data_IF_306380007230
#
_entry.id   IF_306380007230
#
_cell.length_a   1.000
_cell.length_b   1.000
_cell.length_c   1.000
_cell.angle_alpha   90.00
_cell.angle_beta   90.00
_cell.angle_gamma   90.00
#
_symmetry.space_group_name_H-M   'P 1'
#
loop_
_entity.id
_entity.type
_entity.pdbx_description
1 polymer ?
#
# COMPACT_ATOMS: atom_id res chain seq x y z
N UNK A 1 33.20 -25.60 -67.31
CA UNK A 1 33.55 -24.11 -66.34
C UNK A 1 32.61 -24.00 -65.39
N UNK A 2 32.78 -24.26 -63.74
CA UNK A 2 31.99 -23.62 -62.90
C UNK A 2 32.22 -22.33 -62.98
N UNK A 3 31.01 -21.18 -62.60
CA UNK A 3 30.45 -20.25 -62.35
C UNK A 3 30.31 -20.65 -60.94
N UNK A 4 30.93 -20.16 -59.59
CA UNK A 4 30.60 -20.23 -57.91
C UNK A 4 30.24 -18.95 -58.03
N UNK A 5 29.03 -18.46 -57.53
CA UNK A 5 28.25 -16.76 -57.75
C UNK A 5 28.23 -17.40 -56.06
N UNK A 6 29.13 -16.13 -55.25
CA UNK A 6 29.37 -16.01 -54.03
C UNK A 6 28.30 -15.44 -53.51
N UNK A 7 26.99 -15.90 -52.80
CA UNK A 7 26.35 -15.64 -52.07
C UNK A 7 26.89 -14.53 -50.45
N UNK A 8 26.84 -13.31 -50.41
CA UNK A 8 27.16 -12.38 -49.81
C UNK A 8 25.67 -12.05 -48.35
N UNK A 9 26.56 -13.08 -47.79
CA UNK A 9 25.01 -13.09 -46.49
C UNK A 9 25.37 -11.67 -45.87
N UNK A 10 24.42 -10.28 -45.94
CA UNK A 10 24.30 -9.45 -45.24
C UNK A 10 24.32 -9.86 -43.84
N UNK A 11 25.09 -9.99 -42.84
CA UNK A 11 25.02 -9.78 -41.03
C UNK A 11 24.03 -8.52 -40.92
N UNK A 12 23.11 -8.97 -40.28
CA UNK A 12 22.42 -7.39 -39.94
C UNK A 12 23.12 -6.92 -38.52
N UNK A 13 23.55 -5.42 -38.91
CA UNK A 13 23.95 -4.77 -38.07
C UNK A 13 23.34 -4.60 -36.80
N UNK A 14 24.11 -4.42 -35.35
CA UNK A 14 23.89 -4.57 -33.85
C UNK A 14 22.20 -3.56 -34.21
N UNK A 15 21.31 -4.43 -33.83
CA UNK A 15 19.85 -3.69 -33.74
C UNK A 15 20.03 -3.01 -32.68
N UNK A 16 19.41 -1.57 -32.83
CA UNK A 16 19.35 -0.76 -31.40
C UNK A 16 18.22 -1.81 -30.40
N UNK A 17 18.69 -1.32 -29.26
CA UNK A 17 17.95 -1.67 -28.16
C UNK A 17 16.40 -1.20 -28.21
N UNK A 18 15.43 -2.49 -28.15
CA UNK A 18 13.89 -2.13 -28.14
C UNK A 18 13.96 -1.01 -26.99
N UNK A 19 13.75 -0.10 -27.03
CA UNK A 19 13.24 1.03 -25.44
C UNK A 19 11.68 0.55 -25.13
N UNK A 20 11.46 0.17 -23.94
CA UNK A 20 9.97 0.31 -23.53
C UNK A 20 9.93 0.96 -22.60
N UNK A 21 9.27 2.37 -22.38
CA UNK A 21 8.78 2.80 -21.39
C UNK A 21 8.25 2.14 -20.67
N UNK A 22 8.39 2.70 -19.06
CA UNK A 22 7.27 2.19 -18.34
C UNK A 22 6.73 2.86 -17.21
N UNK A 23 5.61 3.18 -17.12
CA UNK A 23 4.98 3.87 -16.14
C UNK A 23 4.65 3.21 -15.11
N UNK A 24 5.61 3.59 -13.74
CA UNK A 24 4.42 2.95 -12.31
C UNK A 24 3.82 3.87 -11.90
N UNK A 25 2.66 3.16 -11.10
CA UNK A 25 1.86 4.14 -10.30
C UNK A 25 1.43 3.17 -9.36
N UNK A 26 0.50 3.55 -8.24
CA UNK A 26 0.22 2.39 -7.08
C UNK A 26 -0.92 1.37 -7.69
N UNK A 27 -0.05 0.17 -7.79
CA UNK A 27 -0.74 -0.59 -7.92
C UNK A 27 -1.03 -1.31 -9.40
N UNK A 28 0.04 0.00 -10.69
CA UNK A 28 -0.05 -0.29 -12.15
C UNK A 28 1.11 -0.32 -12.26
N UNK A 29 1.07 -0.98 -13.54
CA UNK A 29 2.96 -1.09 -14.37
C UNK A 29 2.27 -0.64 -15.80
N UNK A 30 2.29 0.05 -16.36
CA UNK A 30 2.02 0.60 -17.71
C UNK A 30 3.33 0.92 -18.53
N UNK A 31 3.34 -0.41 -19.34
CA UNK A 31 4.29 -0.72 -20.81
C UNK A 31 4.45 0.25 -21.92
N UNK A 32 4.77 1.29 -22.42
CA UNK A 32 4.87 2.04 -23.49
C UNK A 32 4.33 0.58 -24.69
N UNK A 33 4.77 -0.64 -24.92
CA UNK A 33 4.56 -1.38 -25.82
C UNK A 33 4.47 -2.86 -25.28
N UNK A 34 3.60 -3.63 -25.46
CA UNK A 34 3.41 -5.18 -24.95
C UNK A 34 3.81 -5.99 -25.71
N UNK A 35 4.08 -5.73 -26.92
CA UNK A 35 4.68 -7.04 -27.97
C UNK A 35 5.97 -6.32 -28.75
N UNK A 36 7.38 -6.80 -28.57
CA UNK A 36 8.17 -6.33 -28.99
C UNK A 36 9.04 -7.10 -29.73
N UNK A 37 9.86 -6.87 -30.52
CA UNK A 37 11.10 -7.72 -30.92
C UNK A 37 12.15 -8.85 -30.07
N UNK A 38 12.06 -9.91 -30.45
CA UNK A 38 13.53 -10.59 -29.63
C UNK A 38 14.99 -9.77 -29.83
N UNK A 39 16.08 -9.61 -28.50
CA UNK A 39 17.14 -8.60 -28.90
C UNK A 39 17.15 -8.34 -27.37
N UNK A 40 18.21 -7.13 -27.40
CA UNK A 40 18.44 -6.33 -26.64
C UNK A 40 17.18 -5.38 -26.72
N UNK A 41 17.06 -5.11 -25.07
CA UNK A 41 15.69 -4.00 -24.23
C UNK A 41 16.19 -3.40 -23.42
N UNK A 42 15.96 -2.00 -23.26
CA UNK A 42 15.76 -1.05 -22.30
C UNK A 42 14.66 -0.57 -21.68
N UNK A 43 14.44 -1.27 -21.07
CA UNK A 43 13.51 -0.67 -19.42
C UNK A 43 13.51 0.60 -19.43
N UNK A 44 12.89 2.11 -19.79
CA UNK A 44 12.71 3.07 -19.08
C UNK A 44 12.17 3.41 -17.82
N UNK A 45 11.88 3.25 -16.93
CA UNK A 45 11.16 2.81 -15.97
C UNK A 45 10.88 4.11 -15.25
N UNK A 46 9.74 4.63 -14.49
CA UNK A 46 9.47 6.33 -14.09
C UNK A 46 8.68 6.04 -13.39
N UNK A 47 8.11 6.21 -11.65
CA UNK A 47 7.83 6.25 -10.73
C UNK A 47 6.97 7.53 -10.70
N UNK A 48 5.40 7.82 -11.32
CA UNK A 48 4.51 8.69 -11.19
C UNK A 48 3.59 8.13 -9.95
N UNK A 49 3.76 7.35 -9.37
CA UNK A 49 2.87 7.29 -7.81
C UNK A 49 4.09 8.11 -6.92
N UNK A 50 2.93 7.84 -5.25
CA UNK A 50 3.41 8.84 -4.77
C UNK A 50 4.40 7.81 -3.22
N UNK A 51 4.00 6.31 -3.62
CA UNK A 51 5.24 5.23 -2.85
C UNK A 51 6.32 4.43 -3.51
N UNK A 52 7.28 4.44 -3.03
CA UNK A 52 8.37 3.52 -3.82
C UNK A 52 7.68 2.31 -4.22
N UNK A 53 8.63 2.21 -5.89
CA UNK A 53 8.03 0.88 -6.66
C UNK A 53 9.23 0.71 -7.21
N UNK A 54 8.89 -0.57 -8.11
CA UNK A 54 10.48 -1.10 -8.64
C UNK A 54 9.69 -2.03 -9.88
N UNK A 55 10.30 -2.37 -11.14
CA UNK A 55 10.02 -3.64 -11.85
C UNK A 55 11.46 -5.05 -11.08
N UNK A 56 10.56 -5.91 -11.60
CA UNK A 56 11.25 -7.30 -11.92
C UNK A 56 10.56 -7.99 -13.53
N UNK A 57 11.22 -8.07 -14.25
CA UNK A 57 11.12 -8.97 -15.28
C UNK A 57 11.45 -10.35 -15.01
N UNK A 58 10.08 -11.33 -14.96
CA UNK A 58 10.23 -12.29 -14.86
C UNK A 58 9.86 -13.12 -15.93
N UNK A 59 10.49 -14.50 -16.42
CA UNK A 59 10.29 -15.78 -17.25
C UNK A 59 11.38 -16.07 -18.53
N UNK A 60 11.42 -17.07 -18.93
CA UNK A 60 12.03 -17.84 -19.82
C UNK A 60 13.47 -17.72 -19.67
N UNK A 61 13.00 -18.12 -18.21
CA UNK A 61 14.65 -18.51 -17.36
C UNK A 61 15.75 -17.14 -16.90
N UNK A 62 14.58 -16.06 -17.36
CA UNK A 62 14.83 -14.49 -16.55
C UNK A 62 14.43 -14.12 -15.29
N UNK A 63 15.18 -13.47 -14.16
CA UNK A 63 14.48 -12.80 -12.91
C UNK A 63 14.93 -11.57 -12.66
N UNK A 64 14.98 -11.05 -12.59
CA UNK A 64 15.42 -9.70 -12.93
C UNK A 64 14.73 -8.09 -12.73
N UNK A 65 15.17 -7.81 -11.42
CA UNK A 65 14.54 -6.32 -10.98
C UNK A 65 15.92 -4.86 -11.22
N UNK A 66 15.08 -4.11 -10.77
CA UNK A 66 15.97 -2.80 -10.79
C UNK A 66 15.77 -2.43 -9.21
N UNK A 67 16.68 -1.93 -8.29
CA UNK A 67 16.42 -0.78 -7.61
C UNK A 67 15.31 -0.44 -7.04
N UNK A 68 14.93 -0.17 -6.00
CA UNK A 68 13.59 0.16 -5.90
C UNK A 68 14.09 2.50 -5.87
N UNK A 69 12.62 2.65 -7.08
CA UNK A 69 12.57 3.84 -7.42
C UNK A 69 11.97 4.79 -6.37
N UNK A 70 12.35 5.81 -5.76
CA UNK A 70 10.98 7.16 -5.20
C UNK A 70 10.40 7.36 -6.32
N UNK A 71 9.61 8.13 -5.69
CA UNK A 71 7.92 9.01 -5.99
C UNK A 71 8.82 10.19 -6.82
N UNK A 72 8.78 10.40 -8.50
CA UNK A 72 8.86 11.20 -9.04
C UNK A 72 10.32 10.47 -9.74
N UNK A 73 10.92 9.96 -9.20
CA UNK A 73 12.52 9.29 -9.84
C UNK A 73 12.43 8.20 -10.66
N UNK A 74 13.56 8.08 -11.69
CA UNK A 74 13.52 7.11 -13.06
C UNK A 74 14.47 6.05 -13.03
N UNK A 75 14.61 4.99 -13.09
CA UNK A 75 15.72 3.74 -13.02
C UNK A 75 15.54 3.22 -14.57
N UNK A 76 16.81 2.13 -14.87
CA UNK A 76 17.00 1.95 -15.76
C UNK A 76 16.67 0.34 -15.95
N UNK A 77 16.85 -0.64 -16.72
CA UNK A 77 17.01 -2.30 -16.76
C UNK A 77 17.28 -2.58 -18.40
N UNK A 78 18.19 -3.28 -18.21
CA UNK A 78 18.94 -3.48 -19.93
C UNK A 78 19.12 -5.20 -19.99
N UNK A 79 18.03 -5.70 -20.91
CA UNK A 79 18.29 -6.97 -20.89
C UNK A 79 18.34 -7.16 -22.24
N UNK A 80 18.69 -8.92 -22.51
CA UNK A 80 18.83 -9.67 -23.78
C UNK A 80 17.42 -10.65 -23.77
N UNK A 81 16.33 -10.22 -24.07
CA UNK A 81 14.87 -11.22 -24.08
C UNK A 81 15.11 -12.21 -25.56
N UNK A 82 14.62 -13.28 -24.97
CA UNK A 82 14.42 -14.32 -26.22
C UNK A 82 12.80 -14.03 -26.68
N UNK A 83 12.92 -14.73 -27.86
CA UNK A 83 10.90 -15.28 -27.74
C UNK A 83 10.28 -15.53 -26.68
N UNK A 84 9.30 -15.38 -26.30
CA UNK A 84 8.57 -16.01 -25.02
C UNK A 84 7.37 -14.74 -24.59
N UNK A 85 6.93 -15.38 -23.18
CA UNK A 85 5.89 -14.33 -22.76
C UNK A 85 7.03 -14.22 -21.28
N UNK A 86 6.86 -12.85 -20.97
CA UNK A 86 7.50 -12.09 -19.67
C UNK A 86 6.43 -11.98 -18.80
N UNK A 87 6.58 -11.91 -17.28
CA UNK A 87 5.73 -10.68 -16.72
C UNK A 87 6.94 -9.44 -15.83
N UNK A 88 5.91 -8.56 -16.51
CA UNK A 88 6.71 -7.51 -15.51
C UNK A 88 6.30 -6.68 -14.55
N UNK A 89 6.54 -6.90 -13.20
CA UNK A 89 6.15 -6.37 -11.74
C UNK A 89 6.79 -5.99 -11.20
N UNK A 90 5.78 -5.10 -9.92
CA UNK A 90 6.77 -4.72 -8.80
C UNK A 90 6.91 -5.60 -7.90
N UNK A 91 8.51 -6.06 -7.33
CA UNK A 91 9.06 -6.77 -6.37
C UNK A 91 8.89 -6.44 -4.92
N UNK A 92 8.10 -5.06 -5.02
CA UNK A 92 8.30 -4.09 -3.34
C UNK A 92 7.95 -5.02 -2.50
N UNK A 93 8.00 -4.96 -1.16
CA UNK A 93 7.68 -5.84 -0.12
C UNK A 93 7.09 -7.20 -0.46
N UNK A 94 7.80 -7.84 -0.52
CA UNK A 94 8.40 -9.19 -1.36
C UNK A 94 6.91 -9.60 -2.12
N UNK A 95 7.02 -8.41 -3.07
CA UNK A 95 5.82 -9.41 -4.15
C UNK A 95 4.24 -8.84 -4.05
N UNK A 96 4.48 -8.07 -2.41
CA UNK A 96 2.98 -7.74 -1.93
C UNK A 96 2.54 -6.19 -2.97
N UNK A 97 3.02 -5.91 -3.65
CA UNK A 97 2.64 -5.03 -4.54
C UNK A 97 2.53 -5.48 -5.94
N UNK A 98 2.72 -6.86 -6.27
CA UNK A 98 2.62 -7.35 -7.27
C UNK A 98 0.95 -8.29 -6.86
N UNK A 99 0.98 -8.86 -5.93
CA UNK A 99 -0.55 -9.03 -5.39
C UNK A 99 -1.84 -8.21 -5.04
N UNK A 100 -1.28 -7.24 -5.16
CA UNK A 100 -2.42 -5.82 -5.20
C UNK A 100 -2.33 -5.40 -6.86
N UNK A 101 -2.03 -6.47 -7.73
CA UNK A 101 -2.35 -6.31 -8.82
C UNK A 101 -1.43 -5.26 -10.17
N UNK A 102 -0.38 -4.71 -9.88
CA UNK A 102 1.27 -4.28 -9.51
C UNK A 102 1.80 -4.49 -10.90
N UNK A 103 1.05 -5.46 -11.66
CA UNK A 103 1.78 -6.35 -13.30
C UNK A 103 1.70 -5.98 -14.59
N UNK A 104 2.12 -6.16 -15.42
CA UNK A 104 1.86 -6.37 -16.78
C UNK A 104 2.63 -7.91 -17.46
N UNK A 105 2.23 -7.72 -18.41
CA UNK A 105 2.41 -8.80 -19.84
C UNK A 105 3.22 -8.30 -20.85
N UNK A 106 4.26 -8.73 -21.14
CA UNK A 106 5.17 -9.08 -22.25
C UNK A 106 5.55 -9.71 -23.14
N UNK A 107 5.27 -9.84 -24.33
CA UNK A 107 5.33 -10.65 -25.35
C UNK A 107 6.08 -10.15 -26.22
N UNK A 108 7.17 -11.34 -26.20
CA UNK A 108 8.63 -11.33 -27.31
C UNK A 108 8.42 -12.26 -27.88
N UNK A 109 8.72 -11.85 -29.72
CA UNK A 109 8.66 -12.13 -30.57
C UNK A 109 8.99 -11.50 -31.54
N UNK A 110 8.79 -12.28 -32.99
CA UNK A 110 8.65 -11.73 -34.51
C UNK A 110 7.64 -10.71 -34.67
N UNK A 111 8.18 -9.40 -34.41
CA UNK A 111 6.82 -8.42 -35.25
C UNK A 111 6.72 -8.39 -36.64
N UNK A 112 5.50 -9.24 -36.71
CA UNK A 112 4.44 -8.90 -37.48
C UNK A 112 3.62 -7.73 -37.40
N UNK A 113 4.04 -6.57 -38.18
CA UNK A 113 3.07 -5.60 -38.68
C UNK A 113 2.04 -5.77 -38.98
N UNK A 114 0.48 -5.76 -38.42
CA UNK A 114 -0.34 -6.25 -38.69
C UNK A 114 -1.06 -4.97 -38.76
N UNK A 115 -1.66 -4.40 -39.52
CA UNK A 115 -2.54 -3.42 -39.72
C UNK A 115 -4.13 -3.42 -39.09
N UNK A 116 -4.82 -2.79 -38.23
CA UNK A 116 -5.67 -3.07 -37.85
C UNK A 116 -7.06 -3.44 -38.15
N UNK A 117 -7.68 -4.76 -37.64
CA UNK A 117 -9.11 -4.67 -38.02
C UNK A 117 -9.55 -5.69 -36.67
N UNK A 118 -10.95 -5.06 -36.30
CA UNK A 118 -12.17 -5.72 -36.33
C UNK A 118 -11.69 -5.49 -34.12
N UNK A 119 -12.96 -4.72 -33.67
CA UNK A 119 -13.58 -4.78 -32.35
C UNK A 119 -14.33 -6.10 -32.71
N UNK A 120 -14.27 -6.81 -31.61
CA UNK A 120 -15.06 -7.75 -30.45
C UNK A 120 -15.13 -8.50 -29.69
N UNK A 121 -15.94 -8.47 -28.65
CA UNK A 121 -15.74 -9.81 -27.84
C UNK A 121 -15.07 -9.68 -26.40
N UNK A 122 -15.32 -8.41 -25.54
CA UNK A 122 -15.14 -8.31 -24.19
C UNK A 122 -15.66 -9.75 -23.56
N UNK A 123 -14.27 -10.59 -23.41
CA UNK A 123 -14.26 -11.53 -21.97
C UNK A 123 -14.09 -10.75 -20.32
N UNK A 124 -15.54 -10.87 -19.63
CA UNK A 124 -15.18 -10.48 -18.63
C UNK A 124 -13.93 -11.15 -17.69
N UNK A 125 -13.30 -10.77 -17.23
CA UNK A 125 -11.90 -11.88 -16.36
C UNK A 125 -12.86 -12.15 -15.23
N UNK A 126 -12.55 -13.08 -14.70
CA UNK A 126 -13.08 -13.18 -13.63
C UNK A 126 -13.21 -12.16 -12.54
N UNK A 127 -14.13 -12.33 -11.21
CA UNK A 127 -14.25 -11.08 -10.35
C UNK A 127 -13.17 -11.51 -9.54
N UNK A 128 -12.58 -10.30 -8.93
CA UNK A 128 -11.26 -10.56 -7.79
C UNK A 128 -11.44 -11.75 -6.88
N UNK A 129 -11.02 -12.62 -6.59
CA UNK A 129 -11.37 -13.40 -5.74
C UNK A 129 -11.60 -12.68 -4.22
N UNK A 130 -12.86 -12.68 -3.69
CA UNK A 130 -13.07 -12.06 -2.47
C UNK A 130 -11.80 -12.74 -1.08
N UNK A 131 -11.17 -11.83 -1.05
CA UNK A 131 -10.23 -12.17 0.43
C UNK A 131 -11.07 -11.56 1.68
N UNK A 132 -11.26 -12.44 2.23
CA UNK A 132 -11.51 -12.20 3.82
C UNK A 132 -10.45 -12.36 5.11
N UNK A 133 -10.52 -11.61 5.97
CA UNK A 133 -9.65 -11.72 6.95
C UNK A 133 -10.69 -11.43 8.05
N UNK A 134 -10.46 -12.38 9.40
CA UNK A 134 -11.10 -12.68 10.84
C UNK A 134 -10.34 -12.35 11.43
N UNK A 135 -10.37 -11.45 12.45
CA UNK A 135 -8.96 -10.76 13.31
C UNK A 135 -9.54 -11.60 14.47
N UNK A 136 -9.17 -11.79 15.67
CA UNK A 136 -9.39 -11.88 16.92
C UNK A 136 -8.77 -11.05 17.76
N UNK A 137 -8.54 -10.10 18.61
CA UNK A 137 -7.96 -9.50 19.29
C UNK A 137 -8.25 -10.13 20.91
N UNK A 138 -7.72 -10.94 21.87
CA UNK A 138 -7.99 -11.07 22.76
C UNK A 138 -6.86 -10.52 23.58
N UNK A 139 -6.72 -9.36 24.12
CA UNK A 139 -5.44 -8.26 25.08
C UNK A 139 -5.96 -6.94 24.67
N UNK A 140 -5.00 -6.43 25.15
CA UNK A 140 -5.41 -4.59 25.01
C UNK A 140 -6.23 -4.19 23.75
N UNK A 141 -7.23 -3.18 24.11
CA UNK A 141 -7.64 -2.29 22.67
C UNK A 141 -6.64 -1.17 22.38
N UNK A 142 -6.81 -1.07 21.33
CA UNK A 142 -6.33 0.46 20.77
C UNK A 142 -8.06 1.76 20.83
N UNK A 143 -7.38 3.21 20.97
CA UNK A 143 -8.16 3.87 20.81
C UNK A 143 -7.11 5.09 21.17
N UNK A 144 -7.39 6.11 20.42
CA UNK A 144 -5.85 6.73 20.50
C UNK A 144 -5.95 8.03 20.29
N UNK A 145 -5.86 8.74 21.66
CA UNK A 145 -5.89 10.21 22.00
C UNK A 145 -5.09 10.40 23.60
N UNK A 146 -4.71 11.33 24.15
CA UNK A 146 -3.62 12.17 23.99
C UNK A 146 -2.41 12.21 25.33
N UNK A 147 -1.03 12.84 24.27
CA UNK A 147 -0.65 13.47 25.63
C UNK A 147 1.21 13.42 24.79
N UNK A 148 2.19 13.48 25.18
CA UNK A 148 3.53 14.15 24.30
C UNK A 148 4.32 13.50 23.71
N UNK A 149 5.49 14.18 23.19
CA UNK A 149 6.55 13.65 22.13
C UNK A 149 8.01 13.54 22.86
N UNK A 150 8.97 12.45 22.43
CA UNK A 150 10.30 12.67 22.38
C UNK A 150 10.93 12.78 21.42
N UNK A 151 11.69 13.30 20.72
CA UNK A 151 12.44 13.88 19.53
C UNK A 151 11.85 14.76 18.52
N UNK A 152 11.88 16.32 19.34
CA UNK A 152 11.26 17.21 18.98
C UNK A 152 11.91 17.55 17.15
N UNK A 153 12.92 17.08 17.03
CA UNK A 153 13.64 17.66 15.58
C UNK A 153 13.36 17.04 14.25
N UNK A 154 13.18 15.97 14.17
CA UNK A 154 13.21 14.75 13.23
C UNK A 154 11.74 15.45 12.16
N UNK A 155 10.95 15.69 13.17
CA UNK A 155 9.44 15.96 12.08
C UNK A 155 9.15 17.20 11.42
N UNK A 156 9.45 18.04 12.03
CA UNK A 156 10.10 19.42 11.68
C UNK A 156 9.68 19.96 9.84
N UNK A 157 11.00 19.48 9.25
CA UNK A 157 10.85 19.29 8.31
C UNK A 157 9.85 18.27 7.28
N UNK A 158 9.42 17.56 7.76
CA UNK A 158 8.49 16.98 6.96
C UNK A 158 7.04 17.63 7.62
N UNK A 159 6.65 18.32 8.31
CA UNK A 159 5.78 19.02 8.50
C UNK A 159 5.43 20.34 7.97
N UNK A 160 6.38 20.38 7.33
CA UNK A 160 6.59 21.75 6.51
C UNK A 160 5.72 21.28 5.05
N UNK A 161 6.03 20.36 4.64
CA UNK A 161 5.67 19.80 3.10
C UNK A 161 4.10 19.50 3.17
N UNK A 162 3.93 19.23 4.05
CA UNK A 162 2.11 19.40 4.14
C UNK A 162 0.83 20.09 4.59
N UNK A 163 2.13 21.88 4.15
CA UNK A 163 0.80 22.90 4.35
C UNK A 163 -0.15 22.86 5.01
N UNK A 164 -1.44 23.05 4.38
CA UNK A 164 -2.53 22.82 5.51
C UNK A 164 -2.97 22.08 6.20
N UNK A 165 -2.69 20.78 6.18
CA UNK A 165 -3.12 19.40 6.38
C UNK A 165 -1.77 19.45 8.16
N UNK A 166 -1.02 20.53 8.27
CA UNK A 166 0.81 20.28 9.12
C UNK A 166 -0.56 20.80 10.57
N UNK A 167 -1.12 21.23 10.60
CA UNK A 167 -1.63 21.37 12.14
C UNK A 167 -2.76 20.21 12.66
N UNK A 168 -3.01 19.27 11.91
CA UNK A 168 -3.56 17.96 11.80
C UNK A 168 -2.83 16.80 12.26
N UNK A 169 -1.49 16.82 11.84
CA UNK A 169 -0.32 15.91 12.03
C UNK A 169 0.42 16.46 12.64
N UNK A 170 0.60 18.04 13.24
CA UNK A 170 0.92 18.35 14.84
C UNK A 170 0.56 17.78 15.76
N UNK A 171 -1.13 17.70 15.54
CA UNK A 171 -1.70 17.35 16.27
C UNK A 171 -1.86 15.30 16.97
N UNK A 172 -1.40 15.28 15.76
CA UNK A 172 -1.35 13.33 15.27
C UNK A 172 -0.13 13.13 15.72
N UNK A 173 1.22 13.60 16.16
CA UNK A 173 2.32 13.40 16.74
C UNK A 173 2.60 14.07 17.82
N UNK A 174 1.58 15.28 18.56
CA UNK A 174 1.36 15.28 19.97
C UNK A 174 0.43 14.48 20.46
N UNK A 175 -0.48 13.78 19.93
CA UNK A 175 -1.63 12.90 20.41
C UNK A 175 -2.28 12.12 20.18
N UNK A 176 -1.55 11.25 19.14
CA UNK A 176 -2.54 10.55 18.08
C UNK A 176 -1.93 9.41 17.41
N UNK A 177 -1.48 8.59 16.57
CA UNK A 177 -1.45 7.35 16.48
C UNK A 177 0.19 7.29 16.12
N UNK A 178 1.05 8.68 16.10
CA UNK A 178 2.57 8.51 16.03
C UNK A 178 2.92 9.23 17.32
N UNK A 179 2.01 9.93 18.40
CA UNK A 179 2.55 9.73 19.93
C UNK A 179 3.46 7.95 20.38
N UNK A 180 4.40 8.80 21.26
CA UNK A 180 4.77 7.73 22.46
C UNK A 180 3.98 7.54 23.83
N UNK A 181 2.92 8.85 23.65
CA UNK A 181 1.85 9.01 24.68
C UNK A 181 0.67 7.84 24.47
N UNK A 182 0.88 6.58 25.49
CA UNK A 182 -0.42 5.82 25.01
C UNK A 182 -0.53 5.31 26.37
N UNK A 183 -2.22 4.98 26.64
CA UNK A 183 -2.30 4.12 27.79
C UNK A 183 -2.51 2.47 27.53
N UNK A 184 -2.49 2.08 28.38
CA UNK A 184 -3.00 0.39 27.97
C UNK A 184 -4.63 0.49 28.46
N UNK A 185 -5.23 0.05 27.41
CA UNK A 185 -6.22 -0.02 27.65
C UNK A 185 -6.97 -1.53 27.03
N UNK A 186 -8.03 -2.24 27.26
CA UNK A 186 -8.18 -3.95 27.35
C UNK A 186 -9.55 -3.68 26.29
N UNK A 187 -9.82 -4.99 25.78
CA UNK A 187 -11.00 -5.35 24.66
C UNK A 187 -11.03 -6.74 24.26
N UNK A 188 -12.18 -6.45 23.18
CA UNK A 188 -11.58 -7.55 22.23
C UNK A 188 -11.92 -6.71 20.85
N UNK A 189 -11.10 -7.11 19.79
CA UNK A 189 -11.87 -6.92 18.51
C UNK A 189 -11.83 -7.32 17.62
N UNK A 190 -13.07 -7.95 16.62
CA UNK A 190 -13.52 -8.56 15.90
C UNK A 190 -14.02 -8.25 14.86
N UNK A 191 -13.18 -8.35 13.54
CA UNK A 191 -13.94 -8.12 12.28
C UNK A 191 -13.77 -8.43 10.90
N UNK A 192 -14.60 -9.06 10.28
CA UNK A 192 -14.44 -9.60 8.85
C UNK A 192 -14.47 -8.18 7.82
N UNK A 193 -13.20 -8.25 7.14
CA UNK A 193 -13.62 -7.00 6.07
C UNK A 193 -12.84 -7.96 4.80
N UNK A 194 -13.84 -7.23 3.39
CA UNK A 194 -13.70 -7.74 2.11
C UNK A 194 -13.45 -6.86 0.99
N UNK A 195 -12.09 -7.25 0.85
CA UNK A 195 -11.69 -5.77 -0.48
C UNK A 195 -12.36 -6.64 -2.05
N UNK A 196 -12.87 -6.03 -2.34
CA UNK A 196 -13.72 -6.59 -3.67
C UNK A 196 -13.44 -5.53 -5.19
N UNK A 197 -12.68 -4.56 -4.90
CA UNK A 197 -11.70 -3.29 -5.50
C UNK A 197 -12.41 -2.33 -5.46
N UNK A 198 -11.72 -1.00 -6.16
CA UNK A 198 -12.24 0.44 -5.20
C UNK A 198 -13.43 0.95 -5.41
N UNK A 199 -14.80 0.27 -5.41
CA UNK A 199 -15.53 0.72 -4.57
C UNK A 199 -17.00 -0.40 -4.20
N UNK A 200 -16.36 -1.45 -3.79
CA UNK A 200 -16.87 -2.73 -3.48
C UNK A 200 -16.90 -3.27 -2.10
N UNK A 201 -16.00 -2.37 -1.39
CA UNK A 201 -15.44 -2.96 -0.07
C UNK A 201 -16.51 -3.18 1.48
N UNK A 202 -16.22 -4.19 1.99
CA UNK A 202 -17.10 -4.11 3.07
C UNK A 202 -16.67 -4.94 4.40
N UNK A 203 -16.84 -4.47 5.24
CA UNK A 203 -16.24 -4.88 6.95
C UNK A 203 -17.91 -5.04 7.57
N UNK A 204 -17.66 -5.84 8.64
CA UNK A 204 -18.30 -6.22 9.44
C UNK A 204 -17.56 -6.08 10.73
N UNK A 205 -17.64 -5.85 11.74
CA UNK A 205 -17.08 -5.64 13.08
C UNK A 205 -17.22 -4.89 14.14
N UNK A 206 -16.71 -5.33 15.24
CA UNK A 206 -17.75 -5.01 17.01
C UNK A 206 -16.15 -5.09 17.42
N UNK A 207 -15.88 -3.61 17.94
CA UNK A 207 -14.67 -3.43 19.21
C UNK A 207 -15.03 -3.59 20.11
N UNK A 208 -14.77 -4.01 21.38
CA UNK A 208 -15.81 -4.05 22.95
C UNK A 208 -14.37 -3.40 23.52
N UNK A 209 -14.48 -2.62 24.22
CA UNK A 209 -13.17 -2.12 25.24
C UNK A 209 -13.36 -1.39 26.36
N UNK A 210 -12.20 -1.21 27.92
CA UNK A 210 -12.19 -0.44 28.33
C UNK A 210 -11.04 0.83 28.68
N UNK A 211 -11.63 1.79 28.61
CA UNK A 211 -10.49 2.72 28.66
C UNK A 211 -9.68 3.07 30.11
N UNK A 212 -8.86 4.11 30.16
CA UNK A 212 -8.02 4.12 31.48
C UNK A 212 -8.67 4.81 32.44
N UNK A 213 -9.92 5.55 32.21
CA UNK A 213 -10.74 6.12 33.27
C UNK A 213 -12.06 5.24 33.60
N UNK A 214 -11.98 3.68 32.88
CA UNK A 214 -12.13 2.59 33.04
C UNK A 214 -14.16 2.91 32.73
N UNK A 215 -14.16 3.52 31.61
CA UNK A 215 -15.22 3.55 30.69
C UNK A 215 -15.00 2.42 29.31
N UNK A 216 -16.37 2.10 29.54
CA UNK A 216 -16.61 0.79 28.76
C UNK A 216 -17.06 1.52 27.04
N UNK A 217 -16.59 0.93 26.16
CA UNK A 217 -17.07 1.64 24.89
C UNK A 217 -17.36 0.07 24.18
N UNK A 218 -18.16 0.24 22.80
CA UNK A 218 -18.47 -0.22 22.24
C UNK A 218 -18.46 0.24 20.40
N UNK A 219 -17.66 -0.19 19.96
CA UNK A 219 -17.93 0.45 18.12
C UNK A 219 -18.58 -0.24 17.19
N UNK A 220 -19.34 -0.36 16.62
CA UNK A 220 -19.80 -1.70 15.30
C UNK A 220 -19.62 -0.58 13.96
N UNK A 221 -19.00 -1.20 13.67
CA UNK A 221 -18.19 -1.11 12.06
C UNK A 221 -19.97 -0.83 11.13
N UNK A 222 -19.82 -0.05 10.57
CA UNK A 222 -21.23 -0.12 9.41
C UNK A 222 -20.80 0.00 7.89
N UNK A 223 -19.82 1.32 7.67
CA UNK A 223 -19.77 1.07 5.93
C UNK A 223 -18.71 1.67 5.82
N UNK A 224 -17.90 1.32 4.81
CA UNK A 224 -16.54 1.93 4.56
C UNK A 224 -16.85 3.38 3.92
N UNK A 225 -15.33 3.92 4.15
CA UNK A 225 -14.79 5.15 3.63
C UNK A 225 -14.11 4.82 2.27
N UNK A 226 -15.19 4.84 1.06
CA UNK A 226 -14.50 4.67 -0.07
C UNK A 226 -13.27 5.53 -1.40
N UNK A 227 -13.66 7.32 -0.46
CA UNK A 227 -13.38 7.78 -1.25
C UNK A 227 -11.73 8.89 -0.37
N UNK A 228 -10.80 8.41 -1.48
CA UNK A 228 -9.64 8.89 -1.24
C UNK A 228 -9.33 10.40 -0.57
N UNK A 229 -8.44 10.37 0.46
CA UNK A 229 -7.86 12.18 0.21
C UNK A 229 -6.71 12.32 -0.06
N UNK A 230 -6.41 13.56 -0.32
CA UNK A 230 -4.98 14.19 -0.51
C UNK A 230 -3.81 13.23 0.31
N UNK A 231 -2.48 12.90 -0.07
CA UNK A 231 -1.75 11.95 0.64
C UNK A 231 -2.13 10.94 1.56
N UNK A 232 -3.57 10.82 1.92
CA UNK A 232 -4.13 9.70 2.73
C UNK A 232 -5.13 8.76 1.59
N UNK A 233 -4.88 8.01 0.54
CA UNK A 233 -5.82 7.10 -0.11
C UNK A 233 -6.07 5.87 0.60
N UNK A 234 -7.34 6.10 0.35
CA UNK A 234 -8.26 4.95 1.16
C UNK A 234 -8.68 3.44 0.66
N UNK A 235 -7.97 3.60 -0.84
CA UNK A 235 -8.16 2.28 -1.67
C UNK A 235 -9.57 1.73 -1.88
N UNK A 236 -10.47 2.72 -2.02
CA UNK A 236 -11.80 2.07 -1.98
C UNK A 236 -12.32 1.39 -0.14
N UNK A 237 -11.67 1.67 0.41
CA UNK A 237 -11.93 0.92 2.09
C UNK A 237 -11.39 -0.23 2.53
N UNK A 238 -11.02 -0.88 1.94
CA UNK A 238 -10.02 -2.30 2.47
C UNK A 238 -9.05 -2.73 1.67
N UNK A 239 -8.31 -2.44 2.08
CA UNK A 239 -6.58 -2.81 1.48
C UNK A 239 -5.99 -4.24 2.18
N UNK A 240 -5.72 -5.41 1.70
CA UNK A 240 -4.92 -6.64 2.17
C UNK A 240 -3.48 -6.65 1.76
N UNK A 241 -2.64 -7.24 2.26
CA UNK A 241 -1.05 -7.41 1.94
C UNK A 241 -0.84 -5.70 1.48
N UNK A 242 -0.80 -5.23 2.31
CA UNK A 242 -0.33 -3.81 1.88
C UNK A 242 1.18 -3.75 2.73
N UNK A 243 2.59 -3.54 1.45
CA UNK A 243 3.66 -2.60 2.11
C UNK A 243 3.45 -1.33 1.88
N UNK A 244 3.69 -0.60 3.02
CA UNK A 244 3.77 0.66 3.10
C UNK A 244 5.20 1.42 3.68
N UNK A 245 5.23 2.46 2.71
CA UNK A 245 6.39 3.52 3.41
C UNK A 245 5.73 4.47 3.35
N UNK A 246 5.92 6.12 4.39
CA UNK A 246 5.65 6.88 4.19
C UNK A 246 6.03 7.70 3.19
N UNK A 247 5.43 8.08 2.30
CA UNK A 247 4.85 9.33 1.25
C UNK A 247 6.10 10.59 1.55
N UNK A 248 6.54 10.64 3.10
CA UNK A 248 7.27 11.73 3.36
C UNK A 248 9.00 11.90 2.85
N UNK A 249 9.59 11.21 1.96
CA UNK A 249 10.41 11.02 1.92
C UNK A 249 11.57 11.44 2.76
N UNK A 250 11.10 11.17 4.44
CA UNK A 250 11.96 11.62 5.66
C UNK A 250 11.31 10.24 6.27
N UNK A 251 12.35 9.31 6.46
CA UNK A 251 11.89 7.77 7.01
C UNK A 251 12.04 8.60 8.11
N UNK A 252 11.12 7.99 8.69
CA UNK A 252 10.80 8.64 10.97
C UNK A 252 10.29 7.29 11.49
N UNK A 253 10.08 7.33 12.55
CA UNK A 253 9.29 6.19 13.37
C UNK A 253 7.97 6.39 12.81
N UNK A 254 7.65 7.92 12.69
CA UNK A 254 6.29 8.24 12.90
C UNK A 254 5.53 7.88 11.57
N UNK A 255 5.85 7.57 10.17
CA UNK A 255 5.97 6.67 8.96
C UNK A 255 6.59 5.99 8.58
N UNK A 256 6.79 4.27 9.45
CA UNK A 256 7.71 3.84 9.20
C UNK A 256 7.50 2.59 8.27
N UNK A 257 8.44 2.28 7.46
CA UNK A 257 8.22 0.80 6.42
C UNK A 257 7.50 0.09 7.20
N UNK A 258 6.19 -0.33 6.58
CA UNK A 258 5.75 -1.24 7.25
C UNK A 258 5.10 -2.64 6.30
N UNK A 259 5.17 -3.82 6.62
CA UNK A 259 4.06 -4.65 6.13
C UNK A 259 2.65 -4.86 6.71
N UNK A 260 1.09 -4.94 6.38
CA UNK A 260 0.30 -4.74 6.70
C UNK A 260 -0.68 -6.00 6.10
N UNK A 261 -1.20 -6.63 6.94
CA UNK A 261 -2.14 -8.20 6.36
C UNK A 261 -3.53 -7.16 5.90
N UNK A 262 -4.01 -6.31 6.81
CA UNK A 262 -5.18 -5.50 6.24
C UNK A 262 -4.70 -4.00 7.18
N UNK A 263 -5.33 -2.67 6.12
CA UNK A 263 -5.64 -2.02 6.21
C UNK A 263 -7.13 -1.16 5.86
N UNK A 264 -7.74 -0.56 6.82
CA UNK A 264 -9.31 -0.19 6.21
C UNK A 264 -9.78 1.21 6.61
N UNK A 265 -10.69 1.68 6.21
CA UNK A 265 -11.35 2.87 6.65
C UNK A 265 -12.92 2.40 6.64
N UNK A 266 -13.66 2.71 7.55
CA UNK A 266 -15.30 2.93 7.74
C UNK A 266 -15.77 3.68 8.64
N UNK A 267 -16.98 3.71 8.46
CA UNK A 267 -17.77 4.36 9.53
C UNK A 267 -18.14 3.70 10.36
N UNK A 268 -18.17 3.86 11.88
CA UNK A 268 -19.00 3.33 13.02
C UNK A 268 -20.15 3.71 13.58
N UNK A 269 -20.48 2.89 14.81
CA UNK A 269 -21.54 3.49 15.91
C UNK A 269 -20.90 3.31 16.99
N UNK A 270 -20.54 4.48 17.88
CA UNK A 270 -19.78 4.29 18.87
C UNK A 270 -20.59 4.84 20.21
N UNK A 271 -20.56 3.83 20.91
CA UNK A 271 -21.00 3.66 21.90
C UNK A 271 -20.33 4.08 23.79
N UNK A 272 -20.98 4.91 24.36
CA UNK A 272 -19.74 4.30 25.61
C UNK A 272 -21.16 4.51 27.03
N UNK A 273 -20.52 3.18 27.37
CA UNK A 273 -21.49 2.83 28.67
C UNK A 273 -22.90 2.14 28.13
N UNK A 274 -23.12 1.59 27.00
CA UNK A 274 -24.02 1.06 26.44
C UNK A 274 -25.05 2.66 25.28
N UNK A 275 -24.80 3.51 26.51
CA UNK A 275 -25.09 5.29 25.15
C UNK A 275 -24.74 4.81 24.32
N UNK A 276 -25.32 5.86 22.62
CA UNK A 276 -24.83 6.21 21.41
C UNK A 276 -24.30 7.31 21.89
N UNK A 277 -22.95 7.53 21.24
CA UNK A 277 -22.02 8.64 21.23
C UNK A 277 -22.54 9.22 19.91
N UNK A 278 -21.74 8.59 18.61
CA UNK A 278 -22.11 9.12 17.34
C UNK A 278 -22.47 8.17 16.51
N UNK A 279 -23.30 7.98 15.24
CA UNK A 279 -23.69 7.25 14.29
C UNK A 279 -22.51 7.09 13.52
N UNK A 280 -21.33 8.33 13.02
CA UNK A 280 -20.93 8.47 12.38
C UNK A 280 -18.99 8.80 12.46
N UNK A 281 -18.81 8.09 13.75
CA UNK A 281 -17.83 8.05 14.14
C UNK A 281 -16.34 7.52 12.66
N UNK A 282 -15.68 8.10 12.27
CA UNK A 282 -14.27 7.90 11.43
C UNK A 282 -13.86 6.78 11.97
N UNK A 283 -13.57 5.85 11.41
CA UNK A 283 -12.71 4.78 11.80
C UNK A 283 -11.18 4.43 10.77
N UNK A 284 -10.28 3.98 11.65
CA UNK A 284 -9.31 3.58 10.87
C UNK A 284 -8.60 2.49 11.89
N UNK A 285 -8.22 1.33 10.84
CA UNK A 285 -7.68 -0.43 11.53
C UNK A 285 -6.52 -0.09 10.56
N UNK A 286 -5.36 -1.04 10.77
CA UNK A 286 -4.24 -1.91 10.45
C UNK A 286 -4.12 -2.87 11.35
N UNK A 287 -3.94 -3.77 10.86
CA UNK A 287 -2.76 -4.93 11.06
C UNK A 287 -1.61 -5.13 10.50
N UNK A 288 -0.31 -4.96 11.13
CA UNK A 288 0.69 -4.26 10.77
C UNK A 288 1.77 -5.18 11.67
N UNK A 289 2.64 -4.68 11.19
CA UNK A 289 4.56 -5.57 11.13
C UNK A 289 4.61 -4.65 12.62
N UNK A 290 4.59 -5.20 13.70
CA UNK A 290 5.35 -4.64 15.01
C UNK A 290 6.27 -3.00 15.02
N UNK A 291 5.39 -2.30 15.19
CA UNK A 291 6.31 -0.78 15.12
C UNK A 291 6.68 -0.54 16.52
N UNK A 292 6.22 -0.72 17.60
CA UNK A 292 6.43 -0.65 19.31
C UNK A 292 7.42 -1.52 19.78
N UNK A 293 7.92 -1.17 20.97
CA UNK A 293 8.58 -1.84 21.66
C UNK A 293 7.71 -2.37 23.04
N UNK A 294 8.01 -3.66 23.45
CA UNK A 294 7.26 -4.30 24.10
C UNK A 294 7.56 -3.17 26.05
N UNK A 295 6.44 -3.22 26.63
CA UNK A 295 6.65 -2.75 28.10
C UNK A 295 6.05 -0.92 27.39
N UNK A 296 6.97 -0.01 27.23
CA UNK A 296 6.85 1.31 27.08
C UNK A 296 5.93 1.59 25.68
N UNK A 297 5.97 0.91 25.00
CA UNK A 297 5.20 1.33 23.53
C UNK A 297 5.79 1.99 22.82
N UNK A 298 6.80 2.93 23.04
CA UNK A 298 7.58 3.80 22.18
C UNK A 298 8.13 2.78 20.68
N UNK A 299 8.04 4.32 20.16
CA UNK A 299 8.04 3.57 18.34
C UNK A 299 9.85 2.79 18.35
N UNK A 300 10.16 2.04 17.93
CA UNK A 300 11.34 1.12 17.94
C UNK A 300 11.56 1.26 16.65
N UNK A 301 11.45 1.51 15.69
CA UNK A 301 11.75 1.25 14.36
C UNK A 301 11.48 1.61 13.14
N UNK A 302 11.84 2.25 12.17
CA UNK A 302 12.21 3.28 10.80
C UNK A 302 11.88 2.16 9.47
N UNK A 303 12.33 1.43 9.63
CA UNK A 303 11.70 0.12 9.18
C UNK A 303 11.37 -1.23 9.77
N UNK A 304 10.44 -1.15 9.88
CA UNK A 304 9.86 -2.36 10.54
C UNK A 304 8.74 -3.12 10.07
N UNK A 305 9.18 -3.23 8.50
CA UNK A 305 8.78 -4.17 7.35
C UNK A 305 9.08 -5.87 7.42
N UNK A 306 10.05 -6.26 8.36
CA UNK A 306 10.83 -7.74 8.49
C UNK A 306 10.19 -8.00 10.21
N UNK A 307 9.21 -6.92 10.95
CA UNK A 307 8.59 -7.46 12.58
C UNK A 307 7.44 -8.49 11.91
N UNK A 308 7.20 -9.28 13.16
CA UNK A 308 6.05 -10.13 12.90
C UNK A 308 4.44 -8.93 12.92
N UNK A 309 4.36 -9.37 11.91
CA UNK A 309 2.88 -8.77 11.63
C UNK A 309 1.53 -9.41 12.93
N UNK A 310 1.75 -8.33 14.00
CA UNK A 310 0.95 -8.91 15.28
C UNK A 310 0.84 -7.25 16.22
N UNK A 311 0.71 -6.05 15.79
CA UNK A 311 0.27 -4.53 16.35
C UNK A 311 -1.03 -4.70 15.42
N UNK A 312 -2.26 -4.56 16.13
CA UNK A 312 -3.55 -4.13 15.26
C UNK A 312 -3.80 -2.69 16.07
N UNK A 313 -3.62 -2.01 14.86
CA UNK A 313 -4.15 -0.53 15.31
C UNK A 313 -5.66 -0.20 15.24
N UNK A 314 -6.47 0.63 15.91
CA UNK A 314 -8.05 0.88 15.65
C UNK A 314 -8.05 2.36 16.20
N UNK A 315 -8.09 3.53 15.18
CA UNK A 315 -8.12 4.83 15.57
C UNK A 315 -9.71 5.17 15.56
N UNK A 316 -10.08 5.82 16.03
CA UNK A 316 -11.95 6.33 16.27
C UNK A 316 -11.72 8.11 16.74
N UNK A 317 -12.21 8.74 15.44
CA UNK A 317 -12.64 9.82 15.33
C UNK A 317 -13.66 10.26 15.71
N UNK A 318 -14.15 11.36 15.55
CA UNK A 318 -15.63 12.12 15.31
C UNK A 318 -16.09 12.34 14.15
N UNK A 319 -17.08 12.29 13.46
CA UNK A 319 -17.62 12.87 12.38
C UNK A 319 -17.15 14.30 11.96
N UNK A 320 -16.95 14.51 10.70
CA UNK A 320 -17.36 16.08 10.22
C UNK A 320 -17.92 16.93 10.86
N UNK A 321 -17.39 17.87 11.49
CA UNK A 321 -17.93 18.72 12.24
C UNK A 321 -18.33 18.64 14.10
N UNK A 322 -18.18 17.48 14.56
CA UNK A 322 -18.42 16.67 15.56
C UNK A 322 -17.52 17.16 16.88
N UNK A 323 -17.44 17.31 17.89
CA UNK A 323 -17.16 17.62 18.76
C UNK A 323 -15.97 16.45 19.43
N UNK A 324 -14.75 16.66 19.83
CA UNK A 324 -13.83 15.50 20.19
C UNK A 324 -14.07 14.98 21.13
N UNK A 325 -14.00 13.85 21.22
CA UNK A 325 -13.93 12.59 22.30
C UNK A 325 -13.34 12.64 23.68
N UNK A 326 -14.35 13.15 24.38
CA UNK A 326 -13.60 13.35 25.72
C UNK A 326 -13.21 11.38 26.43
N UNK A 327 -12.36 11.03 25.99
CA UNK A 327 -11.67 9.74 26.22
C UNK A 327 -10.17 9.86 26.49
N UNK A 328 -9.29 9.10 26.82
CA UNK A 328 -7.80 8.93 27.26
C UNK A 328 -7.95 7.74 26.08
N UNK A 329 -6.57 7.72 25.22
CA UNK A 329 -6.26 6.61 24.18
C UNK A 329 -4.99 5.35 24.90
N UNK A 330 -4.44 5.13 23.73
CA UNK A 330 -3.80 4.23 23.82
C UNK A 330 -3.61 2.38 23.11
N UNK A 331 -2.80 1.65 23.09
CA UNK A 331 -1.94 0.75 22.05
C UNK A 331 -3.44 -0.72 22.79
N UNK A 332 -3.09 -1.98 21.46
CA UNK A 332 -3.70 -3.20 21.43
C UNK A 332 -2.56 -3.61 20.49
N UNK A 333 -2.68 -4.57 21.20
CA UNK A 333 -1.78 -5.94 20.51
C UNK A 333 -2.43 -7.21 21.00
#
# INVERSE_FOLDING_TARGET
MKRIMLLLALLPGPREPAQVNVRLSEWKVELSQQNIAEGPVTFVVTNSGQIPHAIEVEGQGIEKEIETIQPGATGTLTLTLKRGRYEVYCPVGEGSHKKLGMEARLTVGSVRTSESTGYDGSAMGDAPAVQAISVTGGGPVVQILPGPFPFPDSAAPILQAFGDEREGLESQVKNGPYSNNVGRISGTFRFTAWDKGATRDSVDGIAEFTTQDGARWRLVLDRVQTKDVPHHPRFGGVILGLFYHGVTQVHTPLVPTINSAVALWAFGHLYRKGTLVTDNAMVHVMLLSRTRRDGDFALACWDCSRNKIEELQLQILPGPGEPKFDAPGGFLF
#
